data_IF_342830476813
#
_entry.id   IF_342830476813
#
_cell.length_a   1.000
_cell.length_b   1.000
_cell.length_c   1.000
_cell.angle_alpha   90.00
_cell.angle_beta   90.00
_cell.angle_gamma   90.00
#
_symmetry.space_group_name_H-M   'P 1'
#
loop_
_entity.id
_entity.type
_entity.pdbx_description
1 polymer ?
#
# COMPACT_ATOMS: atom_id res chain seq x y z
N UNK A 1 -12.67 -7.41 24.47
CA UNK A 1 -12.00 -6.35 24.40
C UNK A 1 -12.35 -6.50 22.80
N UNK A 2 -12.67 -4.95 22.35
CA UNK A 2 -12.49 -5.24 20.74
C UNK A 2 -10.69 -4.40 20.33
N UNK A 3 -9.93 -4.99 20.03
CA UNK A 3 -8.90 -4.92 19.58
C UNK A 3 -9.28 -4.10 18.12
N UNK A 4 -9.33 -2.95 18.20
CA UNK A 4 -9.49 -2.22 16.69
C UNK A 4 -8.27 -2.38 16.06
N UNK A 5 -8.06 -3.48 15.19
CA UNK A 5 -6.99 -3.44 14.06
C UNK A 5 -6.69 -2.39 13.63
N UNK A 6 -5.10 -1.79 13.70
CA UNK A 6 -5.11 -0.65 13.43
C UNK A 6 -3.77 -0.84 12.04
N UNK A 7 -3.97 -0.66 11.02
CA UNK A 7 -3.36 -0.50 9.95
C UNK A 7 -2.15 0.86 10.09
N UNK A 8 -1.48 0.61 10.79
CA UNK A 8 0.29 1.50 10.90
C UNK A 8 0.76 1.21 9.62
N UNK A 9 2.09 1.86 10.14
CA UNK A 9 3.12 2.18 9.29
C UNK A 9 4.15 0.73 8.58
N UNK A 10 3.84 -0.25 9.70
CA UNK A 10 4.42 -1.30 10.18
C UNK A 10 4.04 -2.82 8.91
N UNK A 11 2.56 -2.37 9.77
CA UNK A 11 1.63 -3.16 8.65
C UNK A 11 1.86 -3.05 7.29
N UNK A 12 1.50 -1.65 6.77
CA UNK A 12 1.92 -1.34 5.00
C UNK A 12 3.21 -2.03 4.42
N UNK A 13 4.11 -1.41 5.82
CA UNK A 13 5.36 -1.68 4.67
C UNK A 13 5.66 -3.81 5.19
N UNK A 14 5.45 -3.84 5.66
CA UNK A 14 5.31 -5.67 5.87
C UNK A 14 4.46 -6.17 5.11
N UNK A 15 3.30 -5.34 4.83
CA UNK A 15 1.92 -6.42 3.34
C UNK A 15 3.05 -5.93 2.58
N UNK A 16 3.76 -5.04 1.89
CA UNK A 16 4.16 -4.59 0.44
C UNK A 16 5.86 -5.56 0.44
N UNK A 17 6.46 -5.88 1.69
CA UNK A 17 7.66 -6.76 1.58
C UNK A 17 7.27 -8.01 1.26
N UNK A 18 6.13 -8.60 2.14
CA UNK A 18 5.37 -10.01 1.78
C UNK A 18 5.18 -10.38 0.18
N UNK A 19 4.80 -9.45 -0.31
CA UNK A 19 4.69 -9.23 -2.19
C UNK A 19 5.72 -9.22 -2.85
N UNK A 20 6.98 -8.80 -2.13
CA UNK A 20 8.41 -9.20 -2.89
C UNK A 20 8.82 -7.81 -3.12
N UNK A 21 8.63 -6.59 -2.88
CA UNK A 21 9.10 -4.84 -2.57
C UNK A 21 9.75 -4.65 -1.56
N UNK A 22 11.33 -5.01 -2.46
CA UNK A 22 11.98 -4.14 -1.58
C UNK A 22 12.24 -3.12 -1.13
N UNK A 23 11.86 -2.62 0.81
CA UNK A 23 11.59 -1.19 1.04
C UNK A 23 12.30 -1.07 1.82
N UNK A 24 13.44 -0.02 1.85
CA UNK A 24 14.48 -0.36 3.51
C UNK A 24 13.54 -0.12 4.94
N UNK A 25 14.60 -0.60 5.94
CA UNK A 25 14.15 -0.89 7.09
C UNK A 25 13.96 0.60 7.60
N UNK A 26 13.01 1.18 8.45
CA UNK A 26 12.72 2.37 8.55
C UNK A 26 12.15 3.44 7.68
N UNK A 27 11.71 2.84 6.36
CA UNK A 27 11.34 3.75 5.57
C UNK A 27 9.76 4.44 6.04
N UNK A 28 9.45 5.29 5.69
CA UNK A 28 8.51 5.83 5.97
C UNK A 28 6.91 5.29 5.32
N UNK A 29 5.85 5.22 5.16
CA UNK A 29 4.67 5.18 4.67
C UNK A 29 4.94 6.01 3.21
N UNK A 30 4.76 6.86 3.44
CA UNK A 30 5.42 7.56 2.15
C UNK A 30 6.55 7.00 1.07
N UNK A 31 7.24 6.96 1.44
CA UNK A 31 8.67 6.69 1.20
C UNK A 31 8.68 4.65 0.71
N UNK A 32 7.92 4.12 1.20
CA UNK A 32 7.58 2.84 0.98
C UNK A 32 7.00 2.95 -0.38
N UNK A 33 5.84 3.69 0.15
CA UNK A 33 4.99 3.52 -1.61
C UNK A 33 5.76 4.26 -2.46
N UNK A 34 6.33 5.07 -2.81
CA UNK A 34 7.17 5.97 -3.70
C UNK A 34 7.67 4.52 -4.19
N UNK A 35 8.87 3.92 -3.15
CA UNK A 35 9.10 2.92 -3.76
C UNK A 35 9.00 1.88 -4.30
N UNK A 36 7.33 1.46 -3.96
CA UNK A 36 6.74 0.48 -4.94
C UNK A 36 6.54 0.52 -5.95
N UNK A 37 5.88 2.43 -6.21
CA UNK A 37 5.24 3.06 -7.50
C UNK A 37 6.56 2.91 -8.47
N UNK A 38 7.77 2.89 -7.84
CA UNK A 38 8.83 3.20 -9.27
C UNK A 38 9.26 2.15 -9.48
N UNK A 39 9.14 0.73 -8.47
CA UNK A 39 9.28 -0.61 -9.44
C UNK A 39 8.02 -1.27 -9.73
N UNK A 40 6.90 -0.75 -10.07
CA UNK A 40 5.53 -0.92 -10.41
C UNK A 40 5.59 -1.87 -11.60
N UNK A 41 5.14 -3.08 -12.05
CA UNK A 41 4.67 -4.05 -13.01
C UNK A 41 3.37 -4.28 -13.39
N UNK A 42 2.80 -4.40 -14.48
CA UNK A 42 1.56 -5.03 -14.50
C UNK A 42 1.06 -5.90 -13.97
N UNK A 43 1.74 -7.08 -13.35
CA UNK A 43 1.62 -8.13 -12.73
C UNK A 43 1.35 -7.60 -11.28
N UNK A 44 2.06 -7.09 -10.48
CA UNK A 44 2.18 -6.76 -9.46
C UNK A 44 1.19 -5.48 -8.79
N UNK A 45 1.08 -4.24 -10.23
CA UNK A 45 -0.05 -3.55 -10.00
C UNK A 45 -1.39 -3.87 -9.46
N UNK A 46 -1.98 -5.08 -9.74
CA UNK A 46 -3.05 -5.44 -10.22
C UNK A 46 -3.45 -6.12 -8.61
N UNK A 47 -1.83 -7.21 -8.31
CA UNK A 47 -1.60 -7.70 -7.44
C UNK A 47 -1.77 -6.22 -5.77
N UNK A 48 -1.59 -4.81 -6.26
CA UNK A 48 -1.28 -4.36 -5.10
C UNK A 48 -2.76 -3.33 -5.19
N UNK A 49 -3.50 -3.11 -5.64
CA UNK A 49 -5.05 -2.21 -6.40
C UNK A 49 -5.87 -3.85 -5.33
N UNK A 50 -5.73 -4.67 -5.91
CA UNK A 50 -6.69 -6.30 -4.62
C UNK A 50 -6.35 -5.87 -3.29
N UNK A 51 -4.81 -5.11 -3.14
CA UNK A 51 -4.41 -4.89 -1.28
C UNK A 51 -5.11 -4.07 -0.50
N UNK A 52 -4.84 -2.82 -1.21
CA UNK A 52 -5.56 -1.82 -1.03
C UNK A 52 -6.93 -1.56 -0.91
N UNK A 53 -7.64 -2.24 -1.74
CA UNK A 53 -9.11 -2.79 -1.88
C UNK A 53 -9.52 -3.53 -0.59
N UNK A 54 -8.70 -4.64 -0.42
CA UNK A 54 -8.93 -5.53 0.87
C UNK A 54 -8.34 -4.51 2.27
N UNK A 55 -7.58 -3.20 2.29
CA UNK A 55 -7.10 -2.03 3.10
C UNK A 55 -8.81 -1.35 3.39
N UNK A 56 -9.32 -1.00 2.51
CA UNK A 56 -10.08 -0.11 2.62
C UNK A 56 -11.44 -0.83 2.97
N UNK A 57 -11.63 -2.11 2.55
CA UNK A 57 -13.26 -2.74 3.45
C UNK A 57 -13.00 -3.76 4.31
N UNK A 58 -12.04 -3.64 4.79
CA UNK A 58 -11.00 -4.50 6.27
C UNK A 58 -11.95 -3.87 7.03
N UNK A 59 -12.39 -4.35 8.32
CA UNK A 59 -12.82 -3.75 9.69
C UNK A 59 -11.70 -3.52 10.48
N UNK A 60 -10.12 -3.05 9.49
CA UNK A 60 -9.25 -2.58 10.50
C UNK A 60 -9.23 -0.93 9.89
N UNK A 61 -8.72 -0.18 11.11
CA UNK A 61 -8.44 1.45 10.96
C UNK A 61 -7.65 1.68 10.32
N UNK A 62 -7.44 2.24 9.14
CA UNK A 62 -6.11 2.68 8.72
C UNK A 62 -5.93 4.04 9.28
N UNK A 63 -4.23 3.71 10.03
CA UNK A 63 -3.82 5.33 10.01
C UNK A 63 -3.88 6.28 9.14
N UNK A 64 -4.54 7.36 9.45
CA UNK A 64 -4.42 8.88 8.64
C UNK A 64 -2.83 9.18 7.49
N UNK A 65 -1.85 8.47 8.26
CA UNK A 65 -0.69 8.91 7.56
C UNK A 65 -0.26 8.13 6.35
N UNK A 66 -0.63 6.24 6.58
CA UNK A 66 -0.92 5.37 5.74
C UNK A 66 -1.56 5.92 4.59
N UNK A 67 -3.29 6.33 5.47
CA UNK A 67 -4.16 6.76 4.26
C UNK A 67 -3.42 7.96 3.35
N UNK A 68 -2.97 8.58 3.93
CA UNK A 68 -2.60 9.57 2.87
C UNK A 68 -1.53 9.34 1.73
N UNK A 69 -0.40 8.11 2.45
CA UNK A 69 0.47 7.85 1.80
C UNK A 69 -0.33 6.89 0.77
N UNK A 70 -0.88 6.19 0.58
CA UNK A 70 -1.73 5.56 -0.15
C UNK A 70 -2.66 6.09 -1.31
N UNK A 71 -3.19 6.90 -0.52
CA UNK A 71 -4.19 8.21 -1.72
C UNK A 71 -2.97 8.96 -2.47
N UNK A 72 -1.71 9.59 -1.92
CA UNK A 72 -1.23 10.78 -2.89
C UNK A 72 0.04 9.66 -4.01
N UNK A 73 0.09 8.28 -3.29
CA UNK A 73 1.28 7.43 -3.87
C UNK A 73 0.57 6.17 -5.02
N UNK A 74 0.42 5.66 -4.02
CA UNK A 74 -0.26 4.13 -5.16
C UNK A 74 -1.63 4.79 -5.32
N UNK A 75 -2.70 5.44 -5.37
CA UNK A 75 -3.77 5.12 -5.88
C UNK A 75 -3.93 5.95 -7.49
N UNK A 76 -2.62 6.70 -8.00
CA UNK A 76 -2.47 7.75 -8.58
C UNK A 76 -1.56 6.91 -9.71
N UNK A 77 -0.93 6.25 -8.90
CA UNK A 77 -0.17 4.87 -9.96
C UNK A 77 -0.74 3.99 -10.46
N UNK A 78 -1.72 2.99 -9.87
CA UNK A 78 -2.66 1.90 -9.88
C UNK A 78 -3.54 2.59 -11.10
N UNK A 79 -4.10 3.74 -10.89
CA UNK A 79 -4.88 4.53 -11.63
C UNK A 79 -4.16 4.62 -13.05
N UNK A 80 -2.81 4.61 -13.29
CA UNK A 80 -2.42 4.72 -14.61
C UNK A 80 -2.20 3.55 -15.24
N UNK A 81 -2.55 2.06 -14.23
CA UNK A 81 -1.88 1.26 -15.05
C UNK A 81 -3.32 0.84 -15.68
N UNK A 82 -4.04 0.90 -14.49
CA UNK A 82 -6.13 0.63 -15.04
C UNK A 82 -6.11 1.46 -16.48
N UNK A 83 -5.49 2.39 -17.21
CA UNK A 83 -5.40 3.14 -18.32
C UNK A 83 -5.43 1.72 -19.18
N UNK A 84 -4.26 1.45 -19.21
CA UNK A 84 -3.36 0.79 -20.22
C UNK A 84 -3.85 -1.12 -19.86
N UNK A 85 -4.50 -1.28 -19.29
CA UNK A 85 -5.18 -2.96 -19.12
C UNK A 85 -6.71 -3.22 -20.03
#
# INVERSE_FOLDING_TARGET
MMHADLIDQDDLLGQLRSRGFDIPAGASAEQACEVVVRGLTEPNARALKGMVEQMYTGSATILPAVRQAIDKQLLPALAQYNKHA
#
